data_IF_014484473938
#
_entry.id   IF_014484473938
#
_cell.length_a   1.000
_cell.length_b   1.000
_cell.length_c   1.000
_cell.angle_alpha   90.00
_cell.angle_beta   90.00
_cell.angle_gamma   90.00
#
_symmetry.space_group_name_H-M   'P 1'
#
loop_
_entity.id
_entity.type
_entity.pdbx_description
1 polymer ?
#
# COMPACT_ATOMS: atom_id res chain seq x y z
N UNK A 1 -3.03 38.24 -21.62
CA UNK A 1 -4.27 37.38 -21.86
C UNK A 1 -3.81 35.73 -21.10
N UNK A 2 -3.97 35.10 -19.88
CA UNK A 2 -3.60 33.74 -20.01
C UNK A 2 -4.49 33.24 -20.54
N UNK A 3 -4.32 31.99 -20.96
CA UNK A 3 -4.89 31.40 -21.55
C UNK A 3 -6.11 30.68 -20.76
N UNK A 4 -6.78 30.78 -20.95
CA UNK A 4 -8.16 29.96 -19.96
C UNK A 4 -8.61 28.71 -20.11
N UNK A 5 -7.36 27.57 -19.46
CA UNK A 5 -7.25 26.07 -19.86
C UNK A 5 -8.03 25.31 -18.35
N UNK A 6 -8.65 25.17 -18.41
CA UNK A 6 -9.29 24.11 -17.56
C UNK A 6 -8.77 23.08 -17.67
N UNK A 7 -7.60 22.92 -17.51
CA UNK A 7 -6.59 21.89 -17.42
C UNK A 7 -6.33 21.85 -15.88
N UNK A 8 -7.03 20.21 -15.79
CA UNK A 8 -7.04 20.35 -14.13
C UNK A 8 -5.39 20.53 -13.69
N UNK A 9 -5.01 21.66 -12.71
CA UNK A 9 -3.85 21.39 -11.98
C UNK A 9 -3.38 20.23 -11.13
N UNK A 10 -2.74 19.56 -11.51
CA UNK A 10 -2.18 18.16 -10.77
C UNK A 10 -1.72 18.66 -9.52
N UNK A 11 -2.12 18.99 -9.04
CA UNK A 11 -1.71 18.81 -7.36
C UNK A 11 -1.54 17.92 -6.27
N UNK A 12 -1.42 18.02 -4.92
CA UNK A 12 -1.39 17.24 -3.70
C UNK A 12 -2.98 17.19 -3.81
N UNK A 13 -3.75 18.11 -3.67
CA UNK A 13 -5.18 17.69 -3.27
C UNK A 13 -5.81 16.70 -4.26
N UNK A 14 -5.65 16.90 -5.73
CA UNK A 14 -6.16 15.72 -6.76
C UNK A 14 -5.64 14.73 -7.03
N UNK A 15 -4.41 14.82 -5.98
CA UNK A 15 -3.38 13.46 -5.55
C UNK A 15 -3.99 12.64 -4.90
N UNK A 16 -4.28 13.38 -4.18
CA UNK A 16 -4.65 13.22 -2.23
C UNK A 16 -6.37 12.09 -2.46
N UNK A 17 -7.23 13.49 -3.85
CA UNK A 17 -8.74 12.92 -3.64
C UNK A 17 -8.53 11.57 -4.44
N UNK A 18 -7.63 11.27 -5.23
CA UNK A 18 -7.81 10.38 -6.45
C UNK A 18 -7.28 8.89 -5.14
N UNK A 19 -6.15 9.50 -4.51
CA UNK A 19 -5.90 8.23 -3.77
C UNK A 19 -7.31 8.09 -2.51
N UNK A 20 -8.12 8.74 -1.87
CA UNK A 20 -8.96 8.35 -1.43
C UNK A 20 -10.36 7.37 -2.06
N UNK A 21 -10.21 7.69 -3.36
CA UNK A 21 -11.38 7.16 -4.41
C UNK A 21 -10.68 5.74 -4.52
N UNK A 22 -9.75 5.28 -4.64
CA UNK A 22 -9.07 4.23 -4.86
C UNK A 22 -8.73 3.35 -3.58
N UNK A 23 -8.82 4.10 -1.99
CA UNK A 23 -9.14 3.34 -1.09
C UNK A 23 -10.43 3.33 -0.87
N UNK A 24 -11.23 4.20 -1.46
CA UNK A 24 -13.08 3.30 -0.72
C UNK A 24 -13.38 2.00 -1.70
N UNK A 25 -12.75 2.13 -3.07
CA UNK A 25 -13.12 1.30 -4.26
C UNK A 25 -13.08 0.25 -3.56
N UNK A 26 -13.93 -1.09 -3.56
CA UNK A 26 -14.10 -2.67 -3.05
C UNK A 26 -12.81 -3.36 -4.74
N UNK A 27 -12.14 -3.88 -4.25
CA UNK A 27 -11.07 -4.63 -4.47
C UNK A 27 -11.74 -6.22 -4.61
N UNK A 28 -11.12 -6.88 -5.36
CA UNK A 28 -11.51 -8.61 -5.21
C UNK A 28 -10.49 -9.12 -4.53
N UNK A 29 -10.43 -10.29 -3.83
CA UNK A 29 -9.16 -11.36 -3.50
C UNK A 29 -8.24 -11.36 -4.36
N UNK A 30 -7.05 -11.32 -4.58
CA UNK A 30 -6.13 -11.48 -5.29
C UNK A 30 -5.71 -12.88 -5.23
N UNK A 31 -6.20 -13.86 -4.09
CA UNK A 31 -5.95 -15.32 -4.21
C UNK A 31 -6.85 -15.98 -5.18
N UNK A 32 -6.28 -17.14 -5.81
CA UNK A 32 -6.98 -17.57 -7.55
C UNK A 32 -8.30 -18.68 -7.02
N UNK A 33 -8.90 -17.72 -7.82
CA UNK A 33 -10.70 -18.18 -7.62
C UNK A 33 -11.49 -18.00 -6.44
N UNK A 34 -10.91 -16.66 -5.83
CA UNK A 34 -11.51 -15.81 -4.73
C UNK A 34 -12.59 -14.63 -5.37
N UNK A 35 -13.28 -15.06 -4.72
CA UNK A 35 -14.54 -13.45 -5.20
C UNK A 35 -14.64 -12.26 -4.09
N UNK A 36 -14.03 -12.77 -2.96
CA UNK A 36 -14.54 -12.42 -1.50
C UNK A 36 -14.00 -11.11 -1.99
N UNK A 37 -14.80 -10.03 -0.98
CA UNK A 37 -13.72 -8.61 -0.77
C UNK A 37 -12.56 -8.46 -0.23
N UNK A 38 -11.37 -7.98 -1.11
CA UNK A 38 -10.39 -7.43 -0.17
C UNK A 38 -10.67 -6.74 1.24
N UNK A 39 -9.33 -6.58 1.97
CA UNK A 39 -9.60 -6.02 3.11
C UNK A 39 -8.13 -5.22 3.05
N UNK A 40 -7.91 -4.29 3.92
CA UNK A 40 -6.37 -3.36 3.68
C UNK A 40 -5.63 -4.30 4.71
N UNK A 41 -4.78 -5.37 3.76
CA UNK A 41 -3.27 -6.23 4.12
C UNK A 41 -2.80 -6.00 4.13
N UNK A 42 -1.43 -6.01 5.61
CA UNK A 42 0.29 -5.48 5.32
C UNK A 42 1.26 -6.35 4.51
N UNK A 43 1.96 -5.68 3.21
CA UNK A 43 2.56 -6.46 2.31
C UNK A 43 4.01 -7.03 3.55
N UNK A 44 4.52 -5.86 4.49
CA UNK A 44 5.25 -6.25 5.25
C UNK A 44 4.98 -6.41 6.75
N UNK A 45 5.00 -7.09 7.47
CA UNK A 45 4.27 -7.78 8.69
C UNK A 45 4.40 -6.73 9.59
N UNK A 46 3.34 -5.68 10.07
CA UNK A 46 3.48 -4.58 11.12
C UNK A 46 3.72 -5.24 12.39
N UNK A 47 3.23 -6.24 12.69
CA UNK A 47 4.09 -7.03 14.15
C UNK A 47 5.35 -7.13 13.97
N UNK A 48 5.91 -8.36 13.02
CA UNK A 48 7.20 -8.41 13.31
C UNK A 48 8.35 -7.84 12.37
N UNK A 49 7.97 -6.89 11.56
CA UNK A 49 8.84 -6.10 10.96
C UNK A 49 8.96 -4.72 11.02
N UNK A 50 7.56 -4.09 10.75
CA UNK A 50 7.51 -2.47 10.75
C UNK A 50 7.38 -2.29 12.40
N UNK A 51 6.92 -2.88 13.45
CA UNK A 51 6.81 -2.21 14.78
C UNK A 51 8.61 -2.75 14.83
N UNK A 52 9.16 -2.91 14.50
CA UNK A 52 11.14 -3.21 15.29
C UNK A 52 11.12 -2.02 14.98
N UNK A 53 10.78 -0.83 13.76
CA UNK A 53 11.58 0.32 13.21
C UNK A 53 10.58 1.54 13.35
N UNK A 54 9.65 1.44 14.18
CA UNK A 54 8.56 2.47 14.06
C UNK A 54 8.82 3.00 15.94
N UNK A 55 8.87 4.64 15.68
CA UNK A 55 8.94 4.86 17.03
C UNK A 55 7.66 5.44 17.48
N UNK A 56 6.56 5.14 18.19
CA UNK A 56 5.21 5.75 18.62
C UNK A 56 4.38 5.45 17.92
N UNK A 57 4.42 4.16 16.77
CA UNK A 57 3.70 3.80 15.83
C UNK A 57 3.87 4.39 15.13
N UNK A 58 4.92 5.89 14.65
CA UNK A 58 5.43 6.40 13.66
C UNK A 58 6.52 5.81 12.81
N UNK A 59 6.80 5.64 11.51
CA UNK A 59 8.00 5.19 10.47
C UNK A 59 8.19 6.38 9.49
N UNK A 60 9.45 6.31 8.94
CA UNK A 60 9.62 7.43 8.12
C UNK A 60 9.80 6.57 6.62
N UNK A 61 8.98 7.23 5.58
CA UNK A 61 8.40 6.73 4.06
C UNK A 61 9.08 7.96 3.03
N UNK A 62 9.15 7.52 1.67
CA UNK A 62 9.14 8.26 0.86
C UNK A 62 7.77 8.76 0.48
N UNK A 63 7.71 10.48 0.84
CA UNK A 63 6.85 11.19 0.53
C UNK A 63 7.23 11.57 -1.26
N UNK A 64 5.80 11.54 -1.73
CA UNK A 64 5.66 12.48 -2.86
C UNK A 64 5.41 14.13 -2.88
N UNK A 65 5.40 14.86 -3.15
CA UNK A 65 4.64 16.45 -2.83
C UNK A 65 4.96 16.78 -4.57
N UNK A 66 3.63 16.92 -4.77
CA UNK A 66 3.16 17.20 -5.92
C UNK A 66 2.64 19.09 -6.09
N UNK A 67 3.66 19.80 -6.60
CA UNK A 67 3.56 21.15 -6.82
C UNK A 67 3.66 21.71 -8.16
N UNK A 68 2.90 21.49 -9.06
CA UNK A 68 2.23 21.73 -10.53
C UNK A 68 3.78 23.50 -10.70
N UNK A 69 4.33 22.94 -11.48
CA UNK A 69 4.89 21.52 -12.30
C UNK A 69 5.41 20.84 -11.92
N UNK A 70 6.03 21.07 -10.94
CA UNK A 70 7.19 19.98 -10.05
C UNK A 70 6.30 18.68 -9.40
N UNK A 71 7.32 17.70 -8.69
CA UNK A 71 6.99 17.06 -7.88
C UNK A 71 8.79 16.55 -7.73
N UNK A 72 8.00 17.04 -5.98
CA UNK A 72 9.59 16.65 -5.16
C UNK A 72 9.14 15.83 -4.46
N UNK A 73 10.75 15.17 -3.83
CA UNK A 73 10.39 14.02 -3.26
C UNK A 73 11.10 13.93 -2.23
N UNK A 74 10.74 13.81 -0.77
CA UNK A 74 11.22 14.18 0.55
C UNK A 74 11.04 12.88 1.25
N UNK A 75 11.78 12.89 2.46
CA UNK A 75 11.52 11.98 3.64
C UNK A 75 10.28 12.18 4.34
N UNK A 76 8.80 11.77 5.09
CA UNK A 76 7.89 12.17 5.75
C UNK A 76 7.44 11.04 6.80
N UNK A 77 6.84 11.57 7.59
CA UNK A 77 6.05 10.31 8.66
C UNK A 77 5.11 9.52 8.15
N UNK A 78 4.83 8.37 8.35
CA UNK A 78 3.93 7.70 8.06
C UNK A 78 3.61 6.59 9.39
N UNK A 79 2.34 6.61 9.55
CA UNK A 79 1.55 5.72 10.64
C UNK A 79 2.25 4.20 9.99
N UNK A 80 2.33 3.54 11.25
CA UNK A 80 2.65 2.35 11.03
C UNK A 80 1.48 1.16 10.81
N UNK A 81 -0.16 1.79 10.74
CA UNK A 81 -1.47 1.63 10.35
C UNK A 81 -1.37 1.43 8.65
N UNK A 82 -0.57 2.56 7.94
CA UNK A 82 -1.18 2.68 7.08
C UNK A 82 0.38 2.25 6.01
N UNK A 83 1.51 1.96 5.92
CA UNK A 83 2.31 1.49 5.89
C UNK A 83 2.66 0.22 5.58
N UNK A 84 3.06 -0.06 4.01
CA UNK A 84 2.85 -1.28 3.19
C UNK A 84 1.61 -1.58 2.94
N UNK A 85 0.17 -0.94 3.22
CA UNK A 85 -1.23 -1.62 3.25
C UNK A 85 -1.76 -1.78 1.69
N UNK A 86 -2.27 -2.17 0.91
CA UNK A 86 -2.99 -2.16 -0.30
C UNK A 86 -4.03 -3.09 0.22
N UNK A 87 -5.46 -3.22 -0.68
CA UNK A 87 -6.24 -4.24 -0.81
C UNK A 87 -6.18 -5.24 -1.50
N UNK A 88 -5.37 -6.62 -1.07
CA UNK A 88 -4.63 -7.58 -1.67
C UNK A 88 -5.83 -8.90 -1.19
N UNK A 89 -6.17 -9.15 -0.22
CA UNK A 89 -6.72 -10.24 0.26
C UNK A 89 -7.95 -10.36 1.25
N UNK A 90 -8.79 -11.18 1.24
CA UNK A 90 -9.92 -11.01 2.17
C UNK A 90 -9.44 -11.58 3.07
N UNK A 91 -9.88 -11.49 4.15
CA UNK A 91 -9.35 -12.16 5.67
C UNK A 91 -9.40 -13.56 5.83
N UNK A 92 -9.68 -14.22 4.89
CA UNK A 92 -9.40 -15.48 4.80
C UNK A 92 -8.12 -16.14 4.53
N UNK A 93 -7.92 -15.28 3.33
CA UNK A 93 -6.79 -15.20 2.87
C UNK A 93 -5.80 -14.58 2.88
N UNK A 94 -5.94 -13.66 3.57
CA UNK A 94 -4.43 -13.35 4.67
C UNK A 94 -4.31 -13.58 5.64
N UNK A 95 -5.17 -14.20 6.21
CA UNK A 95 -4.51 -15.76 7.32
C UNK A 95 -3.67 -16.39 7.47
N UNK A 96 -3.08 -16.60 5.91
CA UNK A 96 -2.32 -17.53 5.18
C UNK A 96 -0.90 -17.00 5.58
N UNK A 97 -0.74 -15.86 5.98
CA UNK A 97 0.10 -15.23 6.23
C UNK A 97 0.57 -14.82 7.74
N UNK A 98 -0.61 -15.72 8.49
CA UNK A 98 -0.04 -15.03 10.28
C UNK A 98 0.80 -16.07 11.02
N UNK A 99 0.81 -17.50 9.85
CA UNK A 99 2.84 -17.58 10.73
C UNK A 99 3.85 -16.62 10.24
N UNK A 100 4.48 -16.41 9.42
CA UNK A 100 5.11 -15.66 8.88
C UNK A 100 4.86 -14.14 9.95
N UNK A 101 3.76 -13.69 9.92
CA UNK A 101 3.57 -12.29 10.45
C UNK A 101 3.80 -12.73 12.35
N UNK A 102 3.47 -13.86 12.84
CA UNK A 102 3.67 -13.87 14.22
C UNK A 102 5.28 -14.62 14.70
N UNK A 103 5.96 -15.11 13.65
CA UNK A 103 7.43 -15.70 13.92
C UNK A 103 8.76 -15.51 13.19
N UNK A 104 7.91 -14.42 11.97
CA UNK A 104 9.16 -13.86 10.75
C UNK A 104 9.37 -14.72 9.88
N UNK A 105 9.93 -15.02 8.91
CA UNK A 105 10.64 -16.08 8.32
C UNK A 105 11.51 -17.18 8.79
N UNK A 106 10.81 -18.39 8.86
CA UNK A 106 11.64 -19.96 9.40
C UNK A 106 11.76 -20.66 8.36
N UNK A 107 10.97 -20.61 7.25
CA UNK A 107 11.13 -21.80 6.44
C UNK A 107 10.81 -21.50 4.85
N UNK A 108 11.38 -22.34 4.23
CA UNK A 108 10.88 -21.80 2.11
C UNK A 108 9.52 -21.76 2.18
N UNK A 109 8.79 -22.24 2.74
CA UNK A 109 7.32 -21.87 3.00
C UNK A 109 6.89 -20.21 2.76
N UNK A 110 7.77 -20.09 3.96
CA UNK A 110 7.57 -18.54 4.76
C UNK A 110 8.44 -17.11 3.68
N UNK A 111 9.40 -17.73 2.92
CA UNK A 111 10.22 -16.79 2.10
C UNK A 111 9.00 -16.67 0.77
N UNK A 112 8.32 -17.77 0.24
CA UNK A 112 7.52 -17.96 -0.81
C UNK A 112 6.60 -17.15 -0.35
N UNK A 113 5.78 -17.50 0.94
CA UNK A 113 4.61 -16.61 1.19
C UNK A 113 4.79 -14.76 1.18
N UNK A 114 6.56 -14.38 2.12
CA UNK A 114 6.56 -13.17 1.55
C UNK A 114 6.94 -12.54 0.47
N UNK A 115 7.03 -13.48 -0.98
CA UNK A 115 7.66 -12.83 -1.78
C UNK A 115 6.16 -12.93 -2.66
N UNK A 116 5.00 -13.84 -2.46
CA UNK A 116 4.01 -14.09 -2.54
C UNK A 116 3.60 -12.25 -2.21
N UNK A 117 3.06 -12.23 -1.17
CA UNK A 117 2.72 -10.88 -0.23
C UNK A 117 3.51 -9.59 -0.79
N UNK A 118 4.84 -9.57 -1.45
CA UNK A 118 4.94 -8.63 -2.44
C UNK A 118 4.64 -8.37 -3.38
N UNK A 119 4.56 -9.41 -4.59
CA UNK A 119 4.07 -9.19 -5.48
C UNK A 119 2.78 -8.49 -5.45
N UNK A 120 1.95 -9.49 -4.97
CA UNK A 120 0.78 -8.57 -4.95
C UNK A 120 0.46 -6.86 -4.73
N UNK A 121 1.09 -7.03 -3.42
CA UNK A 121 1.16 -5.59 -3.28
C UNK A 121 2.01 -4.57 -4.28
N UNK A 122 2.84 -5.00 -5.30
CA UNK A 122 2.64 -4.00 -6.37
C UNK A 122 2.45 -4.15 -7.55
N UNK A 123 1.45 -5.40 -7.58
CA UNK A 123 0.52 -5.31 -8.76
C UNK A 123 -0.57 -4.45 -8.41
N UNK A 124 -0.99 -4.38 -7.15
CA UNK A 124 -1.46 -3.36 -6.83
C UNK A 124 -1.80 -2.58 -6.88
N UNK A 125 -0.50 -1.89 -6.75
CA UNK A 125 -0.10 -0.36 -6.71
C UNK A 125 0.34 0.31 -7.97
N UNK A 126 1.29 -0.49 -8.88
CA UNK A 126 1.18 -0.37 -9.98
C UNK A 126 -0.10 -0.50 -11.03
N UNK A 127 -1.11 -0.80 -11.05
CA UNK A 127 -2.88 -0.87 -11.78
C UNK A 127 -2.94 0.48 -11.59
N UNK A 128 -2.14 1.90 -10.90
CA UNK A 128 -2.89 2.76 -11.09
C UNK A 128 -1.63 3.43 -12.39
N UNK A 129 -0.74 3.44 -12.78
CA UNK A 129 0.09 3.96 -13.86
C UNK A 129 -0.21 3.90 -15.42
N UNK A 130 -0.97 2.72 -15.53
CA UNK A 130 -2.11 2.75 -16.87
C UNK A 130 -3.34 3.39 -17.09
#
# INVERSE_FOLDING_TARGET
MRPNNNALEFDNAVEGNVKKYFNNKHATCMFPGCNEHAISSHAISKKKSLSQIAEDGILFSVKSKRIYPDKEISIGEKGINDASTFKGFCKQHDDIFSSLDKEGIKTEKDVFLQAYRTLSYIISNCSTIL
#
